data_IF_326856961966
#
_entry.id   IF_326856961966
#
_cell.length_a   1.000
_cell.length_b   1.000
_cell.length_c   1.000
_cell.angle_alpha   90.00
_cell.angle_beta   90.00
_cell.angle_gamma   90.00
#
_symmetry.space_group_name_H-M   'P 1'
#
loop_
_entity.id
_entity.type
_entity.pdbx_description
1 polymer ?
#
# COMPACT_ATOMS: atom_id res chain seq x y z
N UNK A 1 32.75 -13.92 15.86
CA UNK A 1 31.94 -13.24 16.42
C UNK A 1 30.40 -12.94 16.77
N UNK A 2 30.03 -13.64 17.59
CA UNK A 2 28.14 -13.20 17.26
C UNK A 2 27.54 -12.53 18.25
N UNK A 3 27.53 -11.50 18.23
CA UNK A 3 26.70 -10.71 19.21
C UNK A 3 25.20 -10.82 19.44
N UNK A 4 24.89 -11.18 20.25
CA UNK A 4 23.53 -11.13 21.24
C UNK A 4 22.95 -9.66 21.11
N UNK A 5 22.11 -9.25 20.66
CA UNK A 5 21.40 -8.24 20.92
C UNK A 5 19.84 -8.06 21.37
N UNK A 6 20.34 -7.34 22.43
CA UNK A 6 18.95 -7.04 23.53
C UNK A 6 17.59 -6.20 22.15
N UNK A 7 16.28 -6.54 22.58
CA UNK A 7 14.84 -6.09 21.61
C UNK A 7 14.61 -5.36 23.07
N UNK A 8 14.33 -3.90 22.80
CA UNK A 8 13.12 -3.23 23.48
C UNK A 8 13.71 -1.92 22.86
N UNK A 9 12.64 -1.01 22.15
CA UNK A 9 12.32 -0.04 22.83
C UNK A 9 11.58 1.23 21.85
N UNK A 10 10.76 1.44 21.51
CA UNK A 10 9.92 2.45 20.98
C UNK A 10 10.03 3.10 19.68
N UNK A 11 8.63 3.20 19.23
CA UNK A 11 7.89 4.20 18.24
C UNK A 11 7.94 3.96 16.97
N UNK A 12 6.80 3.23 16.12
CA UNK A 12 6.63 3.34 15.03
C UNK A 12 5.15 3.38 14.83
N UNK A 13 4.95 4.82 14.65
CA UNK A 13 2.75 5.07 14.92
C UNK A 13 2.63 5.80 13.41
N UNK A 14 3.23 5.24 12.32
CA UNK A 14 2.25 5.11 10.81
C UNK A 14 2.38 4.48 10.18
N UNK A 15 3.47 3.00 10.07
CA UNK A 15 3.28 2.08 9.98
C UNK A 15 2.63 1.33 9.35
N UNK A 16 1.23 2.07 9.57
CA UNK A 16 -0.15 0.83 9.60
C UNK A 16 -0.67 1.57 8.22
N UNK A 17 -0.45 2.88 7.89
CA UNK A 17 -0.69 3.18 6.46
C UNK A 17 0.08 2.31 5.61
N UNK A 18 1.43 2.17 5.81
CA UNK A 18 2.18 1.41 4.48
C UNK A 18 2.65 0.24 4.93
N UNK A 19 2.86 -0.46 6.21
CA UNK A 19 3.28 -1.63 6.52
C UNK A 19 4.55 -1.61 6.36
N UNK A 20 5.68 -1.65 7.52
CA UNK A 20 6.99 -2.17 8.07
C UNK A 20 7.79 -1.05 8.39
N UNK A 21 8.60 -0.96 9.25
CA UNK A 21 10.20 -0.62 9.03
C UNK A 21 11.32 -1.16 8.53
N UNK A 22 12.59 -0.43 7.59
CA UNK A 22 13.26 -1.33 6.62
C UNK A 22 13.99 -2.29 7.74
N UNK A 23 14.12 -2.23 8.90
CA UNK A 23 15.63 -2.58 9.37
C UNK A 23 15.00 -4.16 9.86
N UNK A 24 14.12 -4.15 10.13
CA UNK A 24 12.85 -5.71 10.51
C UNK A 24 12.45 -6.62 9.11
N UNK A 25 11.77 -5.64 8.07
CA UNK A 25 10.81 -6.88 7.21
C UNK A 25 11.71 -7.72 6.90
N UNK A 26 12.65 -7.75 6.59
CA UNK A 26 12.89 -9.29 5.98
C UNK A 26 13.31 -10.27 6.47
N UNK A 27 13.66 -9.87 7.92
CA UNK A 27 14.00 -10.88 8.91
C UNK A 27 12.91 -11.01 10.08
N UNK A 28 11.91 -10.09 10.26
CA UNK A 28 10.72 -10.58 11.25
C UNK A 28 9.95 -11.20 11.49
N UNK A 29 8.96 -11.59 10.15
CA UNK A 29 8.75 -12.92 9.89
C UNK A 29 8.87 -14.15 10.33
N UNK A 30 10.03 -14.26 9.81
CA UNK A 30 10.85 -15.33 9.85
C UNK A 30 11.31 -15.36 10.92
N UNK A 31 12.20 -14.42 11.67
CA UNK A 31 12.67 -14.16 13.28
C UNK A 31 11.99 -14.06 14.16
N UNK A 32 10.54 -13.94 14.10
CA UNK A 32 9.67 -14.44 14.99
C UNK A 32 8.80 -16.12 14.72
N UNK A 33 8.30 -16.10 13.56
CA UNK A 33 8.10 -17.91 13.62
C UNK A 33 9.44 -18.95 14.17
N UNK A 34 9.94 -18.34 13.53
CA UNK A 34 11.40 -19.60 13.74
C UNK A 34 12.49 -19.45 15.19
N UNK A 35 12.32 -18.19 16.02
CA UNK A 35 12.71 -18.48 17.68
C UNK A 35 11.45 -18.74 18.56
N UNK A 36 10.49 -18.72 17.90
CA UNK A 36 8.76 -19.54 19.14
C UNK A 36 9.54 -20.99 18.47
N UNK A 37 10.11 -21.49 18.08
CA UNK A 37 10.65 -22.96 18.05
C UNK A 37 11.32 -22.86 18.83
N UNK A 38 11.31 -23.74 20.34
CA UNK A 38 12.22 -23.80 21.05
C UNK A 38 13.22 -24.98 20.61
N UNK A 39 14.23 -25.26 20.28
CA UNK A 39 14.80 -26.52 19.79
C UNK A 39 15.35 -27.82 20.99
N UNK A 40 14.82 -27.45 22.01
CA UNK A 40 14.68 -27.63 23.78
C UNK A 40 13.65 -28.77 24.17
N UNK A 41 12.41 -28.30 23.32
CA UNK A 41 11.13 -28.98 23.44
C UNK A 41 11.25 -30.53 22.54
N UNK A 42 11.64 -31.57 23.63
CA UNK A 42 11.67 -32.71 23.31
C UNK A 42 10.97 -33.37 22.03
N UNK A 43 9.85 -32.80 22.14
CA UNK A 43 8.35 -33.36 21.22
C UNK A 43 8.52 -32.53 19.73
N UNK A 44 9.39 -31.65 19.39
CA UNK A 44 9.27 -30.70 18.58
C UNK A 44 10.45 -30.42 17.49
N UNK A 45 11.49 -31.62 17.11
CA UNK A 45 12.94 -31.56 16.44
C UNK A 45 12.97 -31.96 15.03
N UNK A 46 11.44 -31.59 14.67
CA UNK A 46 11.32 -32.01 12.90
C UNK A 46 11.16 -30.94 11.94
N UNK A 47 10.47 -30.23 12.35
CA UNK A 47 10.59 -28.30 11.52
C UNK A 47 11.46 -27.41 10.98
N UNK A 48 12.26 -27.47 11.62
CA UNK A 48 13.65 -26.58 11.31
C UNK A 48 14.30 -27.75 10.19
N UNK A 49 14.19 -28.66 10.07
CA UNK A 49 14.91 -29.67 9.20
C UNK A 49 14.41 -29.80 7.59
N UNK A 50 12.87 -29.32 7.49
CA UNK A 50 11.47 -29.71 6.62
C UNK A 50 11.25 -28.77 6.05
N UNK A 51 11.77 -27.41 6.24
CA UNK A 51 11.30 -25.79 5.66
C UNK A 51 11.99 -26.01 4.26
N UNK A 52 12.33 -25.77 3.35
CA UNK A 52 12.59 -25.80 2.24
C UNK A 52 13.37 -24.56 1.96
N UNK A 53 14.45 -24.35 1.37
CA UNK A 53 14.98 -23.11 0.81
C UNK A 53 13.79 -22.24 -0.37
N UNK A 54 13.27 -22.89 -0.52
CA UNK A 54 12.55 -21.80 -1.52
C UNK A 54 10.73 -21.39 -0.72
N UNK A 55 10.87 -22.06 0.19
CA UNK A 55 9.58 -21.65 1.09
C UNK A 55 10.19 -20.35 1.49
N UNK A 56 11.63 -20.62 2.25
CA UNK A 56 12.43 -19.70 3.40
C UNK A 56 12.09 -18.88 2.41
N UNK A 57 13.07 -18.66 1.17
CA UNK A 57 13.12 -17.75 0.12
C UNK A 57 11.74 -17.00 -0.43
N UNK A 58 10.88 -17.62 -0.73
CA UNK A 58 10.00 -17.12 -0.71
C UNK A 58 8.74 -16.56 0.07
N UNK A 59 9.20 -15.95 1.20
CA UNK A 59 8.29 -15.62 2.24
C UNK A 59 9.26 -14.24 2.41
N UNK A 60 10.63 -14.01 1.96
CA UNK A 60 10.95 -12.81 2.24
C UNK A 60 10.62 -11.71 0.83
N UNK A 61 10.71 -10.52 1.59
CA UNK A 61 10.49 -9.53 0.67
C UNK A 61 11.45 -9.35 -0.32
N UNK A 62 11.05 -8.24 -1.32
CA UNK A 62 11.97 -8.09 -2.56
C UNK A 62 12.81 -6.86 -2.08
N UNK A 63 13.98 -7.09 -2.21
CA UNK A 63 15.10 -5.87 -1.66
C UNK A 63 14.42 -4.54 -2.64
N UNK A 64 13.74 -4.61 -3.37
CA UNK A 64 13.21 -3.28 -3.56
C UNK A 64 11.77 -3.11 -2.66
N UNK A 65 11.09 -4.25 -2.30
CA UNK A 65 10.10 -3.50 -1.54
C UNK A 65 11.02 -2.80 -0.07
N UNK A 66 11.95 -3.83 0.44
CA UNK A 66 12.30 -3.09 1.33
C UNK A 66 12.97 -1.88 1.37
N UNK A 67 13.69 -1.50 0.28
CA UNK A 67 13.96 -0.51 -0.19
C UNK A 67 13.03 0.68 0.26
N UNK A 68 12.02 0.67 -0.48
CA UNK A 68 10.91 1.27 -1.17
C UNK A 68 10.59 1.69 0.46
N UNK A 69 10.39 0.68 1.45
CA UNK A 69 9.99 1.51 3.10
C UNK A 69 10.82 1.61 3.63
N UNK A 70 11.82 2.49 2.99
CA UNK A 70 12.89 3.31 4.31
C UNK A 70 12.88 4.90 3.45
N UNK A 71 11.96 5.19 2.58
CA UNK A 71 11.36 6.52 2.61
C UNK A 71 10.27 7.06 2.92
N UNK A 72 10.23 7.74 4.04
CA UNK A 72 8.66 8.36 4.83
C UNK A 72 8.92 10.29 4.25
N UNK A 73 7.47 10.39 4.65
CA UNK A 73 7.18 11.58 4.63
C UNK A 73 7.20 11.87 6.08
N UNK A 74 7.50 12.99 7.13
CA UNK A 74 7.59 13.60 8.09
C UNK A 74 6.49 14.62 8.10
N UNK A 75 5.20 14.72 8.78
CA UNK A 75 4.51 15.75 8.97
C UNK A 75 4.88 16.22 10.54
N UNK A 76 5.39 17.09 10.51
CA UNK A 76 5.63 17.40 11.55
C UNK A 76 5.54 19.22 12.38
N UNK A 77 5.65 19.90 13.60
CA UNK A 77 5.42 21.24 13.71
C UNK A 77 6.82 21.82 13.28
N UNK A 78 6.74 23.07 13.15
CA UNK A 78 8.05 23.67 12.46
C UNK A 78 7.65 25.48 13.18
N UNK A 79 8.97 25.98 13.04
CA UNK A 79 8.76 27.26 13.21
C UNK A 79 9.62 27.89 12.28
N UNK A 80 9.09 29.46 11.76
CA UNK A 80 10.12 30.22 10.87
C UNK A 80 11.26 30.62 11.85
N UNK A 81 12.07 30.54 10.98
CA UNK A 81 13.28 32.04 11.71
C UNK A 81 13.25 33.18 10.85
N UNK A 82 13.71 34.30 11.53
CA UNK A 82 13.40 35.37 10.71
C UNK A 82 13.74 35.74 9.04
N UNK A 83 14.77 34.91 9.03
CA UNK A 83 14.95 34.88 7.07
C UNK A 83 14.26 33.58 6.63
N UNK A 84 12.99 33.50 6.90
CA UNK A 84 12.27 32.29 6.44
C UNK A 84 12.82 30.90 6.35
N UNK A 85 13.63 30.87 7.19
CA UNK A 85 14.04 29.18 7.18
C UNK A 85 12.83 28.35 8.17
N UNK A 86 12.87 27.06 7.67
CA UNK A 86 11.91 26.14 8.56
C UNK A 86 12.44 25.52 9.13
N UNK A 87 12.70 25.59 10.68
CA UNK A 87 12.89 24.74 11.55
C UNK A 87 12.11 24.24 12.17
N UNK A 88 12.36 22.47 11.67
CA UNK A 88 11.06 21.64 12.34
C UNK A 88 11.49 21.53 14.02
N UNK A 89 10.33 21.03 14.69
CA UNK A 89 10.42 21.10 16.40
C UNK A 89 11.05 19.35 16.07
N UNK A 90 12.39 18.78 16.36
CA UNK A 90 13.30 18.20 16.76
C UNK A 90 13.10 17.34 17.82
N UNK A 91 13.28 18.19 18.88
CA UNK A 91 13.75 18.01 19.96
C UNK A 91 12.49 18.14 21.92
N UNK A 92 12.43 17.15 22.02
CA UNK A 92 12.01 17.23 23.60
C UNK A 92 12.38 17.95 24.72
N UNK A 93 13.22 18.18 24.95
CA UNK A 93 14.05 19.28 25.57
C UNK A 93 13.87 20.71 25.10
N UNK A 94 13.36 20.94 24.12
CA UNK A 94 12.40 22.42 24.23
C UNK A 94 11.46 22.48 24.78
N UNK A 95 11.90 23.22 26.24
CA UNK A 95 10.51 23.58 27.41
C UNK A 95 9.31 24.63 26.81
N UNK A 96 9.43 24.26 25.39
CA UNK A 96 8.91 25.44 24.86
C UNK A 96 6.93 25.29 24.79
N UNK A 97 6.20 26.07 25.48
CA UNK A 97 4.95 25.81 25.76
C UNK A 97 4.51 26.08 24.74
N UNK A 98 4.96 26.74 24.21
CA UNK A 98 4.03 26.63 22.86
C UNK A 98 3.94 25.60 21.55
N UNK A 99 5.07 24.50 21.81
CA UNK A 99 4.38 22.91 21.31
C UNK A 99 3.32 22.91 21.46
N UNK A 100 2.50 22.42 23.00
CA UNK A 100 1.51 22.89 23.55
C UNK A 100 0.63 23.20 23.61
N UNK A 101 0.79 24.06 22.52
CA UNK A 101 -0.49 25.13 22.24
C UNK A 101 -1.00 24.86 20.81
N UNK A 102 0.01 24.11 20.13
CA UNK A 102 -0.62 23.41 18.58
C UNK A 102 -1.24 22.65 19.06
N UNK A 103 -1.66 22.37 20.10
CA UNK A 103 -2.20 21.08 20.79
C UNK A 103 -4.19 22.20 21.00
N UNK A 104 -3.77 23.14 20.90
CA UNK A 104 -4.82 24.06 21.29
C UNK A 104 -5.52 24.77 19.92
N UNK A 105 -4.79 24.93 19.34
CA UNK A 105 -5.29 25.64 17.93
C UNK A 105 -4.30 25.39 16.51
N UNK A 106 -4.51 24.32 16.19
CA UNK A 106 -3.53 23.84 14.59
C UNK A 106 -4.00 24.64 14.11
N UNK A 107 -3.45 25.91 13.53
CA UNK A 107 -3.59 26.75 12.70
C UNK A 107 -2.95 26.11 11.85
N UNK A 108 -3.00 26.12 10.43
CA UNK A 108 -2.29 25.79 9.14
C UNK A 108 -0.99 26.15 9.05
N UNK A 109 -0.40 26.97 9.83
CA UNK A 109 1.10 27.87 9.26
C UNK A 109 1.92 27.15 9.83
N UNK A 110 1.81 26.35 11.28
CA UNK A 110 2.88 25.69 11.94
C UNK A 110 3.08 24.20 11.71
N UNK A 111 2.67 23.85 10.81
CA UNK A 111 2.84 22.09 10.17
C UNK A 111 3.16 22.08 8.93
N UNK A 112 4.83 21.23 8.95
CA UNK A 112 5.08 21.10 7.40
C UNK A 112 5.15 19.75 6.97
N UNK A 113 5.34 19.30 5.74
CA UNK A 113 6.01 18.19 5.38
C UNK A 113 7.27 18.09 5.00
N UNK A 114 8.21 17.02 5.98
CA UNK A 114 9.64 17.06 5.29
C UNK A 114 9.92 15.95 4.41
N UNK A 115 10.25 15.51 3.06
CA UNK A 115 10.34 14.49 2.30
C UNK A 115 11.92 13.88 2.56
N UNK A 116 12.02 12.44 1.94
CA UNK A 116 13.21 11.70 2.04
C UNK A 116 13.63 11.33 3.51
N UNK A 117 12.51 11.29 4.35
CA UNK A 117 13.06 11.09 6.30
C UNK A 117 13.86 9.48 6.03
N UNK A 118 14.62 9.08 6.73
CA UNK A 118 14.91 7.66 6.83
C UNK A 118 15.34 7.10 8.45
N UNK A 119 15.28 6.16 8.43
CA UNK A 119 15.84 5.24 9.35
C UNK A 119 16.69 5.81 10.14
N UNK A 120 17.32 6.72 11.08
CA UNK A 120 18.88 7.07 11.62
C UNK A 120 19.35 5.47 12.28
N UNK A 121 20.96 5.67 12.84
CA UNK A 121 21.59 4.40 13.66
C UNK A 121 20.76 3.79 14.69
N UNK A 122 19.98 4.53 15.18
CA UNK A 122 18.80 4.63 16.16
C UNK A 122 17.59 4.92 15.85
N UNK A 123 17.28 3.89 14.80
CA UNK A 123 16.03 3.88 14.23
C UNK A 123 15.36 3.57 15.47
N UNK A 124 15.81 2.00 16.18
CA UNK A 124 14.87 1.23 16.91
C UNK A 124 14.43 2.31 18.15
N UNK A 125 14.83 3.42 18.67
CA UNK A 125 14.26 4.60 19.10
C UNK A 125 13.48 5.47 18.51
N UNK A 126 12.94 5.19 17.59
CA UNK A 126 12.09 6.37 16.87
C UNK A 126 13.07 7.54 16.17
N UNK A 127 13.90 7.61 15.81
CA UNK A 127 14.91 8.25 15.84
C UNK A 127 15.33 8.59 14.26
N UNK A 128 14.97 9.48 12.99
CA UNK A 128 14.71 9.44 11.83
C UNK A 128 15.83 10.55 11.41
N UNK A 129 16.67 10.76 10.24
CA UNK A 129 17.18 12.03 9.26
C UNK A 129 16.37 11.80 8.70
N UNK A 130 16.88 13.22 7.77
CA UNK A 130 16.91 13.71 6.85
C UNK A 130 17.88 13.64 5.65
N UNK A 131 18.18 14.26 4.64
CA UNK A 131 19.13 14.14 3.61
C UNK A 131 20.25 14.90 3.87
N UNK A 132 20.04 16.06 4.82
CA UNK A 132 21.08 17.44 5.23
C UNK A 132 21.33 16.83 6.65
N UNK A 133 20.74 15.54 7.50
CA UNK A 133 21.43 14.89 8.38
C UNK A 133 20.34 15.61 9.56
N UNK A 134 19.64 16.70 9.51
CA UNK A 134 18.09 17.21 10.46
C UNK A 134 18.02 15.65 11.14
N UNK A 135 18.01 15.60 12.87
CA UNK A 135 17.26 14.43 13.61
C UNK A 135 15.89 14.74 13.80
N UNK A 136 14.63 13.82 13.47
CA UNK A 136 13.22 14.08 13.92
C UNK A 136 13.15 12.42 14.83
N UNK A 137 12.02 13.01 15.62
CA UNK A 137 12.23 11.95 16.73
C UNK A 137 10.07 11.44 16.56
N UNK A 138 9.85 10.83 16.23
CA UNK A 138 8.56 10.14 16.65
C UNK A 138 8.67 9.36 17.91
N UNK A 139 7.86 10.03 18.61
CA UNK A 139 7.35 9.20 19.89
C UNK A 139 5.80 9.42 20.21
N UNK A 140 5.84 7.92 21.63
CA UNK A 140 4.06 8.46 21.52
C UNK A 140 3.59 9.79 22.33
N UNK A 141 4.81 10.56 22.70
CA UNK A 141 4.43 12.10 22.85
C UNK A 141 4.79 12.95 21.61
N UNK A 142 4.67 12.21 20.23
CA UNK A 142 5.78 12.62 19.57
C UNK A 142 5.29 14.51 18.82
N UNK A 143 6.50 14.70 18.45
CA UNK A 143 6.56 15.55 17.27
C UNK A 143 6.54 15.13 16.00
N UNK A 144 6.31 14.62 15.30
CA UNK A 144 5.79 14.25 14.18
C UNK A 144 5.37 12.70 13.95
N UNK A 145 4.58 12.93 12.52
CA UNK A 145 3.75 11.80 12.02
C UNK A 145 4.39 11.79 11.05
N UNK A 146 4.28 10.18 10.66
CA UNK A 146 5.94 9.21 9.73
C UNK A 146 4.65 8.68 8.74
N UNK A 147 4.67 8.87 7.17
CA UNK A 147 4.28 8.45 6.46
C UNK A 147 4.89 7.99 5.20
N UNK A 148 4.77 6.08 4.70
CA UNK A 148 5.50 5.96 4.15
C UNK A 148 5.35 7.15 2.61
N UNK A 149 6.45 7.63 1.99
CA UNK A 149 6.49 8.53 0.70
C UNK A 149 5.57 7.93 -0.28
N UNK A 150 5.20 6.79 -0.47
CA UNK A 150 3.99 5.79 -1.59
C UNK A 150 2.93 6.06 -0.91
N UNK A 151 2.84 6.04 0.23
CA UNK A 151 1.34 5.87 1.27
C UNK A 151 1.26 7.28 0.89
N UNK A 152 1.83 8.00 1.55
CA UNK A 152 1.13 10.05 1.31
C UNK A 152 1.00 10.20 -0.22
N UNK A 153 2.10 9.87 -1.56
CA UNK A 153 0.66 10.14 -2.99
C UNK A 153 -0.39 9.56 -2.88
N UNK A 154 -0.77 8.13 -2.59
CA UNK A 154 -2.07 7.47 -2.39
C UNK A 154 -2.87 8.26 -1.76
N UNK A 155 -2.80 9.00 -0.45
CA UNK A 155 -3.69 9.78 0.42
C UNK A 155 -3.91 11.30 -0.10
N UNK A 156 -2.88 11.89 -1.45
CA UNK A 156 -3.04 12.89 -1.68
C UNK A 156 -3.81 13.16 -3.04
N UNK A 157 -3.94 11.37 -3.56
CA UNK A 157 -4.76 11.53 -4.63
C UNK A 157 -6.00 11.23 -4.23
N UNK A 158 -6.14 10.18 -2.94
CA UNK A 158 -7.50 9.82 -2.40
C UNK A 158 -8.39 10.83 -2.27
N UNK A 159 -7.76 11.37 -1.03
CA UNK A 159 -8.23 12.30 0.04
C UNK A 159 -7.53 13.81 -0.86
N UNK A 160 -8.08 14.63 -2.05
CA UNK A 160 -7.15 15.90 -1.66
C UNK A 160 -7.56 16.92 -0.85
N UNK A 161 -9.08 17.07 -0.27
CA UNK A 161 -8.86 18.31 0.66
C UNK A 161 -7.93 17.44 2.27
N UNK A 162 -7.63 16.80 2.15
CA UNK A 162 -6.64 16.04 3.56
C UNK A 162 -5.78 16.75 3.56
N UNK A 163 -5.15 17.83 4.54
CA UNK A 163 -3.73 18.67 5.01
C UNK A 163 -2.98 17.81 5.61
N UNK A 164 -1.51 18.30 5.76
CA UNK A 164 -0.94 17.44 6.85
C UNK A 164 -1.16 17.80 7.60
N UNK A 165 -1.67 19.41 8.30
CA UNK A 165 -2.31 19.73 9.24
C UNK A 165 -3.36 18.69 10.33
N UNK A 166 -4.14 18.87 9.28
CA UNK A 166 -5.31 17.69 9.53
C UNK A 166 -4.69 16.21 10.02
N UNK A 167 -4.21 15.49 9.46
CA UNK A 167 -3.38 14.48 9.67
C UNK A 167 -2.70 14.53 10.75
N UNK A 168 -1.98 15.58 10.93
CA UNK A 168 -1.08 15.74 12.67
C UNK A 168 -2.30 15.87 13.28
N UNK A 169 -3.47 16.59 13.29
CA UNK A 169 -4.30 16.89 14.79
C UNK A 169 -4.95 15.72 15.15
N UNK A 170 -5.59 15.51 13.71
CA UNK A 170 -5.98 12.93 14.11
C UNK A 170 -5.17 12.47 14.82
N UNK A 171 -3.81 12.33 13.96
CA UNK A 171 -2.70 11.60 15.07
C UNK A 171 -2.21 11.99 16.37
N UNK A 172 -2.72 12.82 16.94
CA UNK A 172 -2.33 13.69 18.27
C UNK A 172 -3.38 14.44 18.64
N UNK A 173 -4.35 14.05 18.91
CA UNK A 173 -5.81 14.39 19.20
C UNK A 173 -5.46 15.20 20.81
N UNK A 174 -6.10 16.52 20.98
CA UNK A 174 -5.85 17.79 21.83
C UNK A 174 -6.51 16.96 23.58
N UNK A 175 -6.95 15.48 23.48
CA UNK A 175 -7.60 14.97 24.25
C UNK A 175 -6.64 14.34 25.18
N UNK A 176 -5.74 13.86 24.54
CA UNK A 176 -4.33 13.51 25.62
C UNK A 176 -4.80 11.53 25.00
N UNK A 177 -5.56 11.19 24.26
CA UNK A 177 -5.42 9.98 23.83
C UNK A 177 -4.76 9.63 23.18
N UNK A 178 -3.53 8.80 23.20
CA UNK A 178 -2.43 8.35 22.61
C UNK A 178 -3.13 7.16 21.41
N UNK A 179 -2.99 7.59 20.49
CA UNK A 179 -3.36 7.04 19.18
C UNK A 179 -2.30 6.08 19.02
N UNK A 180 -1.05 6.10 19.28
CA UNK A 180 -0.37 5.34 19.07
C UNK A 180 0.04 4.71 17.54
N UNK A 181 -0.49 6.45 16.42
CA UNK A 181 -0.84 5.87 15.34
C UNK A 181 -1.54 5.40 14.20
N UNK A 182 -2.80 4.37 15.16
CA UNK A 182 -4.23 4.40 14.81
C UNK A 182 -5.08 5.11 15.13
N UNK A 183 -5.62 6.03 14.31
CA UNK A 183 -6.74 6.79 14.47
C UNK A 183 -8.02 5.57 14.52
N UNK A 184 -8.44 6.17 15.84
CA UNK A 184 -9.74 5.65 16.02
C UNK A 184 -11.32 5.83 14.84
N UNK A 185 -11.76 4.73 14.75
CA UNK A 185 -12.60 4.19 13.45
C UNK A 185 -12.05 3.83 11.94
N UNK A 186 -10.38 3.97 11.67
CA UNK A 186 -10.22 3.48 10.44
C UNK A 186 -9.89 2.25 10.59
N UNK A 187 -10.74 1.21 9.60
CA UNK A 187 -9.72 -0.11 9.14
C UNK A 187 -8.89 0.17 8.46
N UNK A 188 -7.45 -0.10 9.14
CA UNK A 188 -6.48 -0.40 7.87
C UNK A 188 -6.55 -1.81 7.74
N UNK A 189 -7.21 -2.91 7.70
CA UNK A 189 -7.25 -4.38 7.10
C UNK A 189 -6.64 -5.08 8.02
N UNK A 190 -5.93 -6.06 7.53
CA UNK A 190 -4.95 -6.99 7.73
C UNK A 190 -4.04 -6.18 8.82
N UNK A 191 -3.65 -4.96 8.81
CA UNK A 191 -2.49 -4.39 9.63
C UNK A 191 -2.99 -3.51 10.98
N UNK A 192 -4.58 -3.53 11.29
CA UNK A 192 -5.08 -2.83 11.83
C UNK A 192 -4.61 -3.31 13.75
N UNK A 193 -4.01 -4.55 13.71
CA UNK A 193 -3.64 -5.42 14.94
C UNK A 193 -1.81 -4.88 15.26
N UNK A 194 -1.61 -4.38 14.19
CA UNK A 194 0.20 -4.34 14.09
C UNK A 194 0.53 -2.67 14.68
N UNK A 195 -0.03 -2.61 15.90
CA UNK A 195 0.43 -1.43 16.30
C UNK A 195 1.57 -1.27 17.94
N UNK A 196 1.88 -0.51 18.08
CA UNK A 196 2.77 -0.04 19.26
C UNK A 196 4.17 -0.92 19.64
N UNK A 197 5.14 -0.90 19.88
CA UNK A 197 6.24 -0.43 20.49
C UNK A 197 7.07 -2.22 20.27
N UNK A 198 5.97 -3.01 20.21
CA UNK A 198 6.59 -4.34 19.45
C UNK A 198 5.32 -4.74 18.49
N UNK A 199 5.29 -4.25 17.57
CA UNK A 199 4.27 -5.02 16.03
C UNK A 199 4.63 -6.38 15.92
N UNK A 200 3.54 -6.61 16.48
CA UNK A 200 2.29 -8.05 16.40
C UNK A 200 2.82 -8.77 14.43
N UNK A 201 3.86 -8.52 14.39
CA UNK A 201 4.15 -8.79 12.78
C UNK A 201 3.29 -10.24 12.58
N UNK A 202 3.00 -11.28 13.05
CA UNK A 202 2.38 -12.69 13.11
C UNK A 202 0.93 -12.44 13.12
N UNK A 203 0.05 -11.59 13.57
CA UNK A 203 -1.13 -11.25 13.63
C UNK A 203 -1.69 -10.86 12.39
N UNK A 204 -1.02 -10.46 11.06
CA UNK A 204 -1.36 -9.85 9.99
C UNK A 204 -2.46 -10.97 9.03
N UNK A 205 -2.05 -12.25 9.56
CA UNK A 205 -2.59 -13.33 9.32
C UNK A 205 -4.25 -12.57 9.50
N UNK A 206 -5.33 -12.94 8.75
CA UNK A 206 -6.83 -13.64 9.12
C UNK A 206 -7.08 -14.51 10.26
N UNK A 207 -7.39 -14.12 11.72
CA UNK A 207 -7.51 -14.88 12.88
C UNK A 207 -9.03 -15.01 12.93
N UNK A 208 -9.56 -16.41 13.28
CA UNK A 208 -10.82 -16.74 13.40
C UNK A 208 -10.70 -16.00 15.43
N UNK A 209 -11.32 -15.41 16.14
CA UNK A 209 -12.00 -15.16 17.35
C UNK A 209 -11.02 -15.73 18.65
N UNK A 210 -10.60 -17.28 18.09
CA UNK A 210 -10.31 -18.09 19.05
C UNK A 210 -8.79 -18.86 18.65
N UNK A 211 -8.14 -18.19 17.36
CA UNK A 211 -6.72 -18.94 16.73
C UNK A 211 -5.55 -17.56 17.68
N UNK A 212 -5.06 -18.51 17.72
CA UNK A 212 -3.44 -17.88 17.91
C UNK A 212 -2.87 -17.67 16.55
N UNK A 213 -2.03 -16.34 16.53
CA UNK A 213 -1.51 -16.16 15.31
C UNK A 213 -0.30 -17.24 15.01
N UNK A 214 0.78 -17.33 16.08
CA UNK A 214 1.36 -18.48 16.04
C UNK A 214 1.24 -20.04 15.71
N UNK A 215 0.14 -20.30 16.16
CA UNK A 215 -0.90 -21.65 15.47
C UNK A 215 -1.04 -21.66 14.34
N UNK A 216 -1.96 -20.42 13.60
CA UNK A 216 -2.21 -20.02 12.51
C UNK A 216 -0.88 -20.97 11.37
N UNK A 217 0.17 -19.52 11.63
CA UNK A 217 1.20 -19.34 11.27
C UNK A 217 2.34 -21.06 10.71
N UNK A 218 2.37 -21.54 12.20
CA UNK A 218 2.56 -23.23 12.71
C UNK A 218 2.03 -23.81 11.68
N UNK A 219 0.58 -24.17 11.85
CA UNK A 219 0.03 -25.08 11.05
C UNK A 219 -0.13 -24.81 9.31
N UNK A 220 -0.28 -22.93 9.14
CA UNK A 220 0.13 -23.21 7.52
C UNK A 220 1.46 -23.59 7.13
N UNK A 221 2.55 -23.36 7.74
CA UNK A 221 4.08 -23.51 7.00
C UNK A 221 4.28 -25.09 7.10
N UNK A 222 3.76 -25.79 7.97
CA UNK A 222 3.77 -27.27 8.41
C UNK A 222 2.64 -28.06 7.22
N UNK A 223 2.20 -27.88 7.09
CA UNK A 223 0.61 -28.51 6.39
C UNK A 223 1.25 -29.35 5.72
N UNK A 224 0.81 -31.10 6.01
CA UNK A 224 1.31 -32.28 4.85
C UNK A 224 0.64 -31.98 4.15
N UNK A 225 1.25 -32.31 3.08
CA UNK A 225 0.26 -32.53 1.42
C UNK A 225 0.51 -31.22 0.91
N UNK A 226 1.07 -30.24 1.26
CA UNK A 226 0.73 -28.75 0.39
C UNK A 226 2.19 -29.00 -0.10
N UNK A 227 2.38 -28.14 -1.43
CA UNK A 227 3.32 -27.94 -1.94
C UNK A 227 3.71 -26.61 -1.51
N UNK A 228 5.22 -25.81 -1.52
CA UNK A 228 5.91 -25.14 -1.65
C UNK A 228 4.97 -23.73 -1.69
N UNK A 229 4.77 -24.34 -2.81
CA UNK A 229 4.05 -22.78 -4.22
C UNK A 229 2.40 -22.75 -3.23
N UNK A 230 2.12 -23.82 -2.60
CA UNK A 230 0.45 -23.42 -2.56
C UNK A 230 0.11 -22.96 -1.10
N UNK A 231 1.56 -22.97 -0.22
CA UNK A 231 2.36 -22.66 1.26
C UNK A 231 2.77 -20.94 1.06
N UNK A 232 3.05 -21.19 -0.28
CA UNK A 232 3.54 -19.15 -0.39
C UNK A 232 2.35 -18.36 -0.82
N UNK A 233 1.46 -19.08 -1.77
CA UNK A 233 0.11 -18.39 -2.12
C UNK A 233 -0.73 -18.25 -1.12
N UNK A 234 -0.98 -18.96 -0.29
CA UNK A 234 -1.81 -19.12 1.04
C UNK A 234 -1.28 -18.09 2.18
N UNK A 235 0.19 -17.84 1.76
CA UNK A 235 0.55 -16.82 3.01
C UNK A 235 0.75 -15.27 2.14
N UNK A 236 0.32 -15.61 1.16
CA UNK A 236 0.96 -14.06 0.63
C UNK A 236 -0.51 -13.40 0.03
N UNK A 237 -1.55 -14.44 -0.55
CA UNK A 237 -2.87 -14.36 -0.58
C UNK A 237 -4.01 -14.40 -0.17
N UNK A 238 -3.72 -15.87 0.68
CA UNK A 238 -4.73 -16.43 1.18
C UNK A 238 -4.60 -15.58 2.65
N UNK A 239 -5.24 -16.11 3.88
CA UNK A 239 -5.31 -16.17 5.46
C UNK A 239 -3.99 -15.11 6.06
N UNK A 240 -2.49 -15.89 5.25
CA UNK A 240 -1.68 -15.30 5.65
C UNK A 240 -1.44 -13.29 5.42
N UNK A 241 -2.26 -13.03 4.75
CA UNK A 241 -2.20 -11.45 4.21
C UNK A 241 -0.54 -10.81 4.20
N UNK A 242 0.42 -10.98 3.46
CA UNK A 242 1.40 -10.55 3.70
C UNK A 242 1.37 -9.79 2.38
N UNK A 243 0.94 -9.56 1.37
CA UNK A 243 0.30 -8.70 0.26
C UNK A 243 0.46 -7.37 0.86
N UNK A 244 0.03 -7.15 2.24
CA UNK A 244 -0.49 -5.62 2.58
C UNK A 244 1.36 -5.09 3.03
N UNK A 245 2.44 -6.00 2.97
CA UNK A 245 3.89 -5.32 2.48
C UNK A 245 4.29 -5.02 1.70
N UNK A 246 3.76 -5.37 0.61
CA UNK A 246 4.25 -5.58 -1.20
C UNK A 246 4.17 -3.94 -0.96
N UNK A 247 5.27 -3.53 -1.63
CA UNK A 247 5.22 -1.76 -1.82
C UNK A 247 3.91 -1.44 -3.18
N UNK A 248 3.13 -0.32 -3.13
CA UNK A 248 2.03 -0.02 -3.66
C UNK A 248 1.96 0.36 -4.86
N UNK A 249 2.94 0.63 -5.26
CA UNK A 249 3.52 1.53 -6.83
C UNK A 249 4.10 0.77 -7.85
N UNK A 250 3.91 -0.47 -7.42
CA UNK A 250 4.59 -1.42 -8.33
C UNK A 250 3.36 -2.29 -9.44
N UNK A 251 2.99 -1.28 -10.19
CA UNK A 251 1.87 -1.67 -11.64
C UNK A 251 2.50 -2.58 -12.29
N UNK A 252 1.38 -3.86 -12.81
CA UNK A 252 1.77 -5.05 -13.55
C UNK A 252 1.77 -4.97 -14.71
N UNK A 253 2.44 -3.69 -15.26
CA UNK A 253 2.80 -3.53 -16.70
C UNK A 253 3.64 -4.59 -17.72
N UNK A 254 4.28 -5.37 -16.69
CA UNK A 254 5.55 -6.08 -17.56
C UNK A 254 4.63 -7.65 -17.65
N UNK A 255 3.56 -7.83 -16.26
CA UNK A 255 2.74 -9.13 -16.39
C UNK A 255 1.79 -8.52 -17.75
N UNK A 256 1.29 -7.46 -17.77
CA UNK A 256 0.51 -7.37 -18.84
C UNK A 256 1.17 -7.14 -20.56
N UNK A 257 2.32 -6.59 -20.29
CA UNK A 257 2.98 -6.74 -22.11
C UNK A 257 3.02 -8.19 -22.35
N UNK A 258 2.97 -8.76 -21.32
CA UNK A 258 3.58 -10.63 -21.81
C UNK A 258 2.39 -11.29 -21.57
N UNK A 259 1.35 -10.51 -21.44
CA UNK A 259 -0.10 -11.05 -21.34
C UNK A 259 -0.21 -11.58 -22.65
N UNK A 260 -0.96 -12.48 -23.25
CA UNK A 260 -1.14 -12.37 -25.29
C UNK A 260 -2.95 -12.15 -24.36
N UNK A 261 -2.77 -11.24 -25.98
CA UNK A 261 -4.26 -10.50 -26.33
C UNK A 261 -4.99 -11.60 -26.56
N UNK A 262 -6.39 -10.79 -26.18
CA UNK A 262 -7.88 -11.86 -25.85
C UNK A 262 -7.52 -11.87 -27.54
N UNK A 263 -8.07 -13.55 -27.55
CA UNK A 263 -8.40 -14.23 -28.66
C UNK A 263 -9.48 -13.33 -29.66
N UNK A 264 -9.05 -12.95 -30.70
CA UNK A 264 -10.50 -12.62 -31.54
C UNK A 264 -11.18 -13.77 -32.05
N UNK A 265 -12.06 -13.46 -32.27
CA UNK A 265 -13.34 -14.25 -32.93
C UNK A 265 -13.77 -13.55 -34.15
N UNK A 266 -13.07 -13.68 -35.42
CA UNK A 266 -14.20 -12.99 -36.44
C UNK A 266 -15.17 -14.00 -36.86
N UNK A 267 -16.45 -12.95 -36.11
CA UNK A 267 -17.96 -12.85 -36.61
C UNK A 267 -17.78 -13.00 -37.83
N UNK A 268 -17.62 -14.49 -38.97
CA UNK A 268 -18.45 -14.48 -40.33
C UNK A 268 -19.17 -13.78 -41.02
N UNK A 269 -19.50 -12.24 -41.73
CA UNK A 269 -20.33 -11.79 -42.10
C UNK A 269 -21.20 -12.64 -42.75
N UNK A 270 -20.87 -13.65 -43.38
CA UNK A 270 -21.73 -14.38 -44.47
C UNK A 270 -23.22 -16.04 -44.20
N UNK A 271 -23.74 -15.43 -43.47
CA UNK A 271 -24.79 -16.45 -42.96
C UNK A 271 -26.09 -15.07 -43.51
N UNK A 272 -26.80 -15.62 -44.27
CA UNK A 272 -27.97 -14.92 -44.89
C UNK A 272 -28.93 -15.35 -43.88
N UNK A 273 -29.15 -16.57 -43.17
CA UNK A 273 -29.58 -17.01 -41.89
C UNK A 273 -29.28 -16.76 -40.77
N UNK A 274 -28.33 -15.47 -40.66
CA UNK A 274 -28.25 -15.60 -39.56
C UNK A 274 -29.43 -14.58 -38.37
N UNK A 275 -29.87 -14.77 -37.60
CA UNK A 275 -30.64 -14.22 -37.09
C UNK A 275 -31.06 -12.78 -36.84
N UNK A 276 -31.90 -11.52 -37.58
CA UNK A 276 -31.24 -10.51 -37.23
C UNK A 276 -31.02 -9.84 -35.35
N UNK A 277 -31.42 -10.91 -34.63
CA UNK A 277 -32.12 -10.45 -33.41
C UNK A 277 -31.30 -10.56 -32.10
N UNK A 278 -29.96 -9.71 -32.60
CA UNK A 278 -28.54 -9.13 -31.62
C UNK A 278 -29.33 -7.25 -31.39
N UNK A 279 -29.12 -7.21 -29.77
CA UNK A 279 -29.51 -5.94 -29.44
C UNK A 279 -28.54 -4.84 -30.53
N UNK A 280 -29.13 -3.36 -30.59
CA UNK A 280 -28.11 -2.59 -31.41
C UNK A 280 -26.59 -2.15 -30.60
N UNK A 281 -25.44 -2.66 -31.38
CA UNK A 281 -24.39 -2.05 -30.65
C UNK A 281 -24.00 -1.07 -29.74
N UNK A 282 -24.74 0.13 -30.26
CA UNK A 282 -24.79 1.41 -29.12
C UNK A 282 -25.60 0.88 -27.76
N UNK A 283 -26.90 0.15 -28.00
CA UNK A 283 -27.24 -0.28 -26.83
C UNK A 283 -26.72 -1.49 -25.90
N UNK A 284 -25.74 -2.33 -26.66
CA UNK A 284 -24.80 -3.10 -25.46
C UNK A 284 -23.94 -2.34 -25.44
N UNK A 285 -23.05 -1.53 -25.91
CA UNK A 285 -21.77 -0.76 -25.44
C UNK A 285 -22.35 0.46 -24.63
N UNK A 286 -24.04 1.28 -24.22
CA UNK A 286 -24.30 1.42 -23.29
C UNK A 286 -24.50 0.42 -22.16
N UNK A 287 -25.39 -0.31 -22.32
CA UNK A 287 -25.32 -1.64 -21.11
C UNK A 287 -23.60 -2.17 -20.51
N UNK A 288 -22.53 -2.01 -21.19
CA UNK A 288 -21.62 -2.29 -21.23
C UNK A 288 -20.72 -0.88 -19.92
N UNK A 289 -21.21 0.16 -20.04
CA UNK A 289 -20.83 0.93 -19.43
C UNK A 289 -20.97 1.12 -17.95
N UNK A 290 -22.35 0.69 -17.99
CA UNK A 290 -22.86 0.32 -16.37
C UNK A 290 -22.54 -0.56 -15.73
N UNK A 291 -21.85 -1.86 -16.34
CA UNK A 291 -21.52 -3.01 -16.02
C UNK A 291 -20.09 -3.07 -15.10
N UNK A 292 -19.98 -3.52 -13.95
CA UNK A 292 -18.65 -3.57 -13.33
C UNK A 292 -17.91 -4.21 -14.10
N UNK A 293 -16.82 -3.91 -13.92
CA UNK A 293 -15.72 -4.32 -15.33
C UNK A 293 -15.41 -5.63 -15.15
N UNK A 294 -15.20 -6.91 -13.90
CA UNK A 294 -15.40 -7.79 -13.90
C UNK A 294 -16.86 -8.47 -14.44
N UNK A 295 -18.17 -7.82 -14.72
CA UNK A 295 -19.13 -8.39 -15.49
C UNK A 295 -18.83 -8.09 -17.07
N UNK A 296 -17.99 -7.32 -17.42
CA UNK A 296 -17.54 -7.10 -18.78
C UNK A 296 -16.68 -8.75 -19.36
N UNK A 297 -16.17 -9.15 -18.49
CA UNK A 297 -15.20 -10.86 -18.62
C UNK A 297 -16.57 -11.94 -18.81
N UNK A 298 -17.81 -11.58 -17.83
CA UNK A 298 -18.92 -12.53 -18.59
C UNK A 298 -19.22 -12.00 -19.71
N UNK A 299 -19.74 -10.99 -19.96
CA UNK A 299 -20.55 -10.48 -21.13
C UNK A 299 -19.46 -11.13 -22.55
N UNK A 300 -18.04 -10.94 -22.32
CA UNK A 300 -17.26 -11.43 -23.37
C UNK A 300 -17.24 -13.02 -23.44
N UNK A 301 -17.58 -13.73 -22.44
CA UNK A 301 -17.68 -15.10 -22.39
C UNK A 301 -19.12 -15.48 -22.86
N UNK A 302 -20.04 -15.14 -23.30
CA UNK A 302 -21.83 -15.22 -23.38
C UNK A 302 -21.40 -16.16 -24.77
N UNK A 303 -21.67 -14.90 -25.20
CA UNK A 303 -21.74 -14.73 -26.92
C UNK A 303 -20.45 -14.33 -27.99
N UNK A 304 -20.16 -15.62 -28.51
CA UNK A 304 -19.17 -14.90 -30.32
C UNK A 304 -19.30 -14.01 -30.79
N UNK A 305 -20.97 -13.70 -30.66
CA UNK A 305 -21.18 -12.33 -31.75
C UNK A 305 -20.81 -10.77 -30.47
N UNK A 306 -21.47 -11.25 -29.63
CA UNK A 306 -21.47 -9.96 -28.63
C UNK A 306 -19.73 -9.54 -28.91
N UNK A 307 -18.83 -10.83 -28.19
CA UNK A 307 -17.73 -10.25 -27.58
C UNK A 307 -16.99 -9.81 -29.00
N UNK A 308 -17.21 -10.28 -30.35
CA UNK A 308 -16.87 -9.69 -31.63
C UNK A 308 -16.85 -8.38 -31.81
N UNK A 309 -18.43 -7.68 -31.09
CA UNK A 309 -18.84 -6.55 -30.98
C UNK A 309 -18.55 -5.38 -29.89
N UNK A 310 -18.06 -5.86 -28.99
CA UNK A 310 -17.39 -5.51 -27.45
C UNK A 310 -16.41 -5.38 -27.86
N UNK A 311 -15.01 -6.02 -27.83
CA UNK A 311 -14.31 -6.49 -27.95
C UNK A 311 -12.85 -5.28 -28.56
N UNK A 312 -13.44 -4.70 -29.61
CA UNK A 312 -13.11 -3.66 -30.25
C UNK A 312 -13.37 -2.04 -29.75
N UNK A 313 -14.00 -2.35 -28.42
CA UNK A 313 -13.68 -1.01 -27.36
C UNK A 313 -14.01 -1.45 -25.99
N UNK A 314 -13.51 -2.53 -25.94
CA UNK A 314 -13.49 -2.88 -24.20
C UNK A 314 -12.25 -2.07 -23.68
N UNK A 315 -11.26 -1.68 -24.17
CA UNK A 315 -9.95 -1.15 -23.63
C UNK A 315 -10.70 0.53 -22.90
N UNK A 316 -11.41 0.96 -24.13
CA UNK A 316 -12.05 2.63 -24.12
C UNK A 316 -12.96 2.36 -22.76
N UNK A 317 -13.54 1.51 -22.22
CA UNK A 317 -14.73 1.21 -21.45
C UNK A 317 -13.85 0.56 -20.56
N UNK A 318 -12.99 -0.53 -20.39
CA UNK A 318 -12.29 -0.87 -18.76
C UNK A 318 -11.29 1.07 -18.57
N UNK A 319 -10.65 1.62 -19.40
CA UNK A 319 -10.23 2.97 -18.91
C UNK A 319 -11.38 3.64 -18.14
N UNK A 320 -12.14 3.92 -18.62
CA UNK A 320 -12.98 4.43 -18.26
C UNK A 320 -13.68 4.47 -17.03
N UNK A 321 -13.80 2.76 -16.46
CA UNK A 321 -14.26 2.40 -15.31
C UNK A 321 -13.27 2.25 -14.22
N UNK A 322 -11.88 2.02 -15.12
CA UNK A 322 -10.47 2.57 -13.85
C UNK A 322 -10.78 3.79 -13.19
N UNK A 323 -10.59 4.86 -14.37
CA UNK A 323 -10.94 6.29 -13.89
C UNK A 323 -11.79 6.53 -12.83
N UNK A 324 -13.33 5.89 -13.22
CA UNK A 324 -14.51 5.92 -11.82
C UNK A 324 -14.38 4.95 -10.80
N UNK A 325 -14.33 3.78 -10.98
CA UNK A 325 -14.87 2.76 -9.93
C UNK A 325 -13.45 2.29 -9.08
N UNK A 326 -12.18 2.10 -10.45
CA UNK A 326 -11.16 1.68 -9.36
C UNK A 326 -9.81 2.68 -9.62
N UNK A 327 -9.89 4.14 -9.62
CA UNK A 327 -8.69 5.10 -9.58
C UNK A 327 -7.55 4.61 -8.53
N UNK A 328 -7.67 3.83 -7.99
CA UNK A 328 -6.11 3.11 -6.85
C UNK A 328 -5.50 1.95 -7.92
N UNK A 329 -6.08 1.64 -9.42
CA UNK A 329 -5.45 1.22 -10.30
C UNK A 329 -4.49 2.01 -11.08
N UNK A 330 -4.84 3.75 -11.00
CA UNK A 330 -3.62 4.46 -11.53
C UNK A 330 -2.91 5.24 -10.68
N UNK A 331 -1.84 5.80 -11.62
CA UNK A 331 -0.31 6.30 -10.84
C UNK A 331 -0.71 7.25 -10.17
N UNK A 332 -0.72 7.87 -8.82
CA UNK A 332 -0.72 9.17 -8.26
C UNK A 332 0.33 10.30 -8.12
N UNK A 333 -0.81 11.64 -8.52
CA UNK A 333 0.20 12.52 -9.13
C UNK A 333 -0.20 12.92 -10.65
N UNK A 334 0.56 13.73 -11.29
CA UNK A 334 1.46 14.67 -10.78
C UNK A 334 0.94 15.65 -9.70
N UNK A 335 1.83 16.12 -8.48
CA UNK A 335 1.57 16.84 -7.44
C UNK A 335 2.59 18.10 -7.00
N UNK A 336 1.75 19.45 -6.60
CA UNK A 336 2.94 20.08 -6.76
C UNK A 336 3.34 20.66 -5.25
N UNK A 337 5.01 19.85 -5.13
CA UNK A 337 5.28 20.19 -4.00
C UNK A 337 6.59 21.14 -3.66
N UNK A 338 6.78 21.84 -2.61
CA UNK A 338 7.77 22.71 -2.22
C UNK A 338 9.12 22.61 -2.79
N UNK A 339 9.34 20.78 -2.96
CA UNK A 339 10.68 20.43 -3.60
C UNK A 339 10.16 19.76 -4.81
N UNK A 340 10.74 20.26 -6.06
CA UNK A 340 10.04 20.53 -7.94
C UNK A 340 10.91 18.93 -7.67
N UNK A 341 11.20 17.84 -7.26
CA UNK A 341 12.03 16.59 -7.36
C UNK A 341 10.51 15.66 -7.10
N UNK A 342 10.09 16.23 -6.43
CA UNK A 342 8.96 14.91 -5.61
C UNK A 342 7.14 15.27 -6.55
N UNK A 343 6.45 14.13 -6.03
CA UNK A 343 5.39 14.36 -6.68
C UNK A 343 5.06 13.56 -8.12
N UNK A 344 6.12 13.43 -9.16
CA UNK A 344 6.37 12.80 -9.94
C UNK A 344 6.89 11.69 -10.49
N UNK A 345 7.34 10.92 -9.67
CA UNK A 345 8.25 9.46 -9.48
C UNK A 345 7.49 8.83 -10.14
N UNK A 346 6.29 8.23 -9.63
CA UNK A 346 5.38 7.51 -10.03
C UNK A 346 4.85 7.26 -11.40
N UNK A 347 4.02 8.76 -11.43
CA UNK A 347 3.74 8.90 -13.00
C UNK A 347 4.99 8.91 -13.98
N UNK A 348 5.90 9.48 -14.00
CA UNK A 348 7.14 9.22 -14.68
C UNK A 348 7.80 7.78 -14.92
N UNK A 349 8.14 7.19 -13.32
CA UNK A 349 8.05 5.32 -13.59
C UNK A 349 7.27 5.07 -13.75
N UNK A 350 5.90 5.29 -14.49
CA UNK A 350 4.50 4.38 -15.07
C UNK A 350 4.57 4.54 -16.64
N UNK A 351 5.11 6.03 -17.04
CA UNK A 351 5.20 6.27 -18.33
C UNK A 351 6.49 5.25 -18.86
N UNK A 352 7.18 5.58 -18.01
CA UNK A 352 8.68 4.51 -18.82
C UNK A 352 8.44 2.93 -18.84
N UNK A 353 7.74 2.47 -18.13
CA UNK A 353 7.62 1.20 -18.03
C UNK A 353 6.74 0.84 -19.45
N UNK A 354 5.89 1.59 -19.40
CA UNK A 354 5.16 1.42 -20.61
C UNK A 354 5.44 2.04 -21.92
N UNK A 355 6.93 2.53 -21.38
CA UNK A 355 7.70 3.55 -23.00
C UNK A 355 8.37 1.63 -23.44
N UNK A 356 9.09 0.79 -22.16
CA UNK A 356 9.49 -0.67 -22.53
C UNK A 356 8.77 -1.31 -23.54
N UNK A 357 7.56 -1.45 -23.57
CA UNK A 357 6.67 -2.05 -24.58
C UNK A 357 5.91 -1.50 -25.58
N UNK A 358 6.70 -0.14 -25.87
CA UNK A 358 6.93 0.77 -27.26
C UNK A 358 5.38 1.58 -26.80
N UNK A 359 4.78 2.04 -25.75
CA UNK A 359 3.91 2.47 -25.15
C UNK A 359 4.30 4.25 -25.21
N UNK A 360 4.15 5.12 -26.26
CA UNK A 360 4.88 6.50 -26.25
C UNK A 360 3.81 7.12 -24.69
N UNK A 361 4.50 8.16 -23.89
CA UNK A 361 4.18 8.93 -22.92
C UNK A 361 2.24 9.64 -23.70
N UNK A 362 2.61 9.95 -24.71
CA UNK A 362 1.82 10.71 -25.37
C UNK A 362 0.32 10.01 -26.16
N UNK A 363 0.59 9.03 -26.09
CA UNK A 363 -0.38 7.37 -26.21
C UNK A 363 -0.89 6.95 -25.42
N UNK A 364 -0.54 6.92 -23.91
CA UNK A 364 -0.85 6.21 -22.97
C UNK A 364 -2.67 5.80 -22.87
N UNK A 365 -2.68 6.73 -23.11
CA UNK A 365 -4.64 6.85 -23.02
C UNK A 365 -4.95 5.80 -24.30
N UNK A 366 -4.80 6.09 -24.99
CA UNK A 366 -5.20 5.01 -26.34
C UNK A 366 -4.51 3.69 -26.17
N UNK A 367 -3.24 3.68 -25.93
CA UNK A 367 -2.68 2.11 -26.97
C UNK A 367 -2.25 1.44 -25.26
N UNK A 368 -2.55 1.64 -24.10
CA UNK A 368 -2.45 0.27 -23.37
C UNK A 368 -3.61 0.10 -23.20
N UNK A 369 -3.73 -1.56 -23.48
CA UNK A 369 -4.16 -2.70 -23.24
C UNK A 369 -5.27 -2.54 -22.18
N UNK A 370 -5.82 -1.25 -21.89
CA UNK A 370 -6.30 -0.99 -20.25
C UNK A 370 -7.06 -2.55 -19.87
N UNK A 371 -8.02 -3.54 -20.69
CA UNK A 371 -8.62 -4.71 -19.97
C UNK A 371 -7.37 -5.35 -19.55
N UNK A 372 -7.07 -5.51 -20.67
CA UNK A 372 -5.74 -6.95 -19.85
C UNK A 372 -4.91 -6.07 -18.73
N UNK A 373 -4.77 -4.95 -18.62
CA UNK A 373 -4.36 -3.89 -17.49
C UNK A 373 -4.96 -4.27 -16.33
N UNK A 374 -5.90 -4.09 -16.65
CA UNK A 374 -6.85 -4.15 -15.35
C UNK A 374 -6.91 -5.46 -14.49
N UNK A 375 -7.21 -6.78 -15.61
CA UNK A 375 -7.12 -8.01 -15.24
C UNK A 375 -6.04 -8.38 -14.23
N UNK A 376 -4.45 -8.07 -14.81
CA UNK A 376 -3.25 -7.88 -14.00
C UNK A 376 -2.97 -7.34 -12.65
N UNK A 377 -3.89 -6.43 -13.00
CA UNK A 377 -4.05 -5.94 -11.07
C UNK A 377 -5.10 -6.62 -10.20
N UNK A 378 -5.87 -7.14 -10.60
CA UNK A 378 -6.91 -7.86 -9.98
C UNK A 378 -5.58 -8.69 -9.20
N UNK A 379 -4.61 -9.04 -9.96
CA UNK A 379 -3.63 -10.71 -9.28
C UNK A 379 -2.51 -10.11 -9.10
N UNK A 380 -2.08 -9.04 -8.88
CA UNK A 380 -1.09 -8.20 -8.13
C UNK A 380 -1.15 -7.75 -7.04
N UNK A 381 -0.50 -7.91 -5.98
CA UNK A 381 -0.24 -7.74 -4.79
C UNK A 381 -0.25 -6.41 -4.19
N UNK A 382 0.63 -5.85 -4.81
CA UNK A 382 0.78 -4.50 -4.95
C UNK A 382 -0.65 -3.62 -5.02
N UNK A 383 -1.19 -3.97 -6.18
CA UNK A 383 -2.46 -3.33 -5.89
C UNK A 383 -3.44 -3.74 -5.28
N UNK A 384 -3.78 -4.63 -4.29
CA UNK A 384 -4.57 -5.20 -3.11
C UNK A 384 -3.70 -4.08 -2.23
N UNK A 385 -2.65 -4.01 -1.76
CA UNK A 385 -2.37 -3.19 -0.88
C UNK A 385 -2.21 -1.60 -0.89
N UNK A 386 -2.05 -1.12 -2.47
CA UNK A 386 -2.97 0.55 -3.19
C UNK A 386 -3.91 0.21 -2.73
N UNK A 387 -4.93 -0.78 -3.42
CA UNK A 387 -6.77 -0.42 -2.66
C UNK A 387 -6.62 -0.33 -1.22
N UNK A 388 -6.42 -0.98 -0.34
CA UNK A 388 -6.32 -0.79 1.02
C UNK A 388 -5.84 0.66 1.29
N UNK A 389 -4.92 0.85 0.96
CA UNK A 389 -4.32 2.45 1.56
C UNK A 389 -5.45 3.33 0.71
N UNK A 390 -6.24 3.11 -0.37
CA UNK A 390 -6.45 4.28 -0.79
C UNK A 390 -7.94 4.39 -0.17
N UNK A 391 -8.46 3.15 0.31
CA UNK A 391 -9.94 3.08 1.14
C UNK A 391 -9.54 3.40 3.07
N UNK A 392 -8.18 3.17 2.89
CA UNK A 392 -7.49 4.16 4.21
C UNK A 392 -7.66 5.76 4.50
N UNK A 393 -6.87 6.37 3.14
CA UNK A 393 -6.99 7.69 2.79
C UNK A 393 -8.76 8.62 2.98
N UNK A 394 -9.83 7.92 2.47
CA UNK A 394 -11.03 7.64 2.05
C UNK A 394 -11.63 7.79 3.33
N UNK A 395 -11.43 6.61 4.49
CA UNK A 395 -11.84 6.99 5.90
C UNK A 395 -11.06 8.15 6.66
N UNK A 396 -9.89 8.45 6.15
CA UNK A 396 -9.12 9.37 6.87
C UNK A 396 -10.22 10.77 6.21
N UNK A 397 -10.11 11.15 5.58
CA UNK A 397 -10.51 11.91 4.96
C UNK A 397 -12.27 12.36 5.36
N UNK A 398 -13.07 11.06 5.40
CA UNK A 398 -14.80 11.09 5.99
C UNK A 398 -14.18 11.33 7.60
N UNK A 399 -12.88 10.87 8.47
CA UNK A 399 -12.91 11.11 9.86
C UNK A 399 -12.50 13.25 10.10
N UNK A 400 -12.07 13.32 9.24
CA UNK A 400 -12.07 14.95 9.53
C UNK A 400 -12.78 15.45 9.54
N UNK A 401 -13.77 15.14 8.06
CA UNK A 401 -14.60 16.07 8.27
C UNK A 401 -15.71 15.80 9.04
N UNK A 402 -15.82 14.46 9.94
CA UNK A 402 -16.61 14.08 10.89
C UNK A 402 -16.50 14.76 12.43
N UNK A 403 -14.84 15.41 12.55
CA UNK A 403 -14.04 15.79 13.52
C UNK A 403 -14.06 17.54 13.10
N UNK A 404 -14.76 18.04 12.28
CA UNK A 404 -14.81 19.43 11.47
C UNK A 404 -13.73 20.11 11.44
N UNK A 405 -12.36 19.17 10.58
CA UNK A 405 -11.49 20.08 10.30
C UNK A 405 -11.44 20.20 8.86
N UNK A 406 -12.96 19.40 7.84
CA UNK A 406 -12.70 20.02 6.75
C UNK A 406 -14.38 20.82 6.28
#
# INVERSE_FOLDING_TARGET
MRGTICLISDCECFCSVSGVPPLHAATAVLDHLLPTYDPKSPDKSNVSQSASSTLVNGLLLDGDDVDSTAFFVAICPYRTADDGTIIPYTQADDDDPHILSVKKHPNDSNITEVFDVFPHHMASTGVYEDEDGVEYRSTPKGTALLVTYTSYLILKQAAPLVEPHMLYALGFPSDGRKTNGQLDGISYGPVDYISGNSPRWIQICSMDEHEDALAFWFHLLTQPGKTDSEILDAAWRGRGNLWAFVRPDRFPIAETLATPPLADYPCGDDDPNACPGGPPLDVILHICEFLPIHAIYAVLGTCKRVRAQVLPHVDGIARRRLVEDEPWFLPAGPFEFKKKSHGREEVDWWAREWGKGGIARKDLDMRIPWFLYRRECSRSLSMWNRRRIWGVARQIEDLARSKGLL
#
